data_IF_627592007909
#
_entry.id   IF_627592007909
#
_cell.length_a   1.000
_cell.length_b   1.000
_cell.length_c   1.000
_cell.angle_alpha   90.00
_cell.angle_beta   90.00
_cell.angle_gamma   90.00
#
_symmetry.space_group_name_H-M   'P 1'
#
loop_
_entity.id
_entity.type
_entity.pdbx_description
1 polymer ?
#
# COMPACT_ATOMS: atom_id res chain seq x y z
N UNK A 1 5.09 14.66 -1.28
CA UNK A 1 4.80 12.55 -1.42
C UNK A 1 4.04 12.44 -0.67
N UNK A 2 2.60 11.50 -1.34
CA UNK A 2 1.28 10.83 -1.03
C UNK A 2 2.25 9.92 0.53
N UNK A 3 3.45 9.23 0.68
CA UNK A 3 4.02 8.73 1.71
C UNK A 3 4.50 9.20 2.69
N UNK A 4 4.31 10.57 2.57
CA UNK A 4 5.44 11.14 3.36
C UNK A 4 5.00 11.09 5.46
N UNK A 5 3.83 10.79 5.82
CA UNK A 5 2.94 10.42 6.98
C UNK A 5 2.78 9.01 7.13
N UNK A 6 3.23 8.12 6.18
CA UNK A 6 3.22 6.62 6.46
C UNK A 6 4.27 5.86 6.88
N UNK A 7 4.20 4.99 7.87
CA UNK A 7 5.02 4.14 8.21
C UNK A 7 5.35 2.86 7.12
N UNK A 8 6.14 2.63 6.56
CA UNK A 8 6.71 2.12 5.73
C UNK A 8 7.45 0.78 6.26
N UNK A 9 6.35 -0.21 5.62
CA UNK A 9 6.69 -1.90 6.23
C UNK A 9 7.11 -2.27 4.52
N UNK A 10 8.17 -3.63 4.67
CA UNK A 10 8.08 -4.74 3.34
C UNK A 10 7.05 -5.81 3.61
N UNK A 11 6.46 -6.02 2.80
CA UNK A 11 5.89 -7.20 3.06
C UNK A 11 5.90 -8.52 1.67
N UNK A 12 6.78 -9.60 2.29
CA UNK A 12 6.79 -10.15 1.06
C UNK A 12 5.33 -11.21 0.64
N UNK A 13 5.11 -11.50 -0.20
CA UNK A 13 4.00 -12.18 -1.03
C UNK A 13 4.36 -13.21 -2.13
N UNK A 14 4.15 -14.25 -1.70
CA UNK A 14 4.93 -15.52 -1.51
C UNK A 14 3.36 -16.37 -2.84
N UNK A 15 3.24 -16.03 -4.13
CA UNK A 15 2.48 -16.54 -4.77
C UNK A 15 2.17 -18.03 -6.07
N UNK A 16 3.14 -18.38 -4.98
CA UNK A 16 3.93 -19.96 -5.71
C UNK A 16 4.38 -20.04 -7.07
N UNK A 17 4.11 -20.52 -7.90
CA UNK A 17 4.40 -20.58 -9.68
C UNK A 17 4.28 -18.64 -9.97
N UNK A 18 3.60 -18.10 -9.95
CA UNK A 18 4.43 -16.55 -9.78
C UNK A 18 4.99 -15.79 -9.46
N UNK A 19 5.86 -16.75 -8.42
CA UNK A 19 7.02 -15.59 -7.49
C UNK A 19 6.82 -15.38 -6.36
N UNK A 20 7.96 -14.89 -5.52
CA UNK A 20 7.49 -14.00 -4.25
C UNK A 20 7.97 -12.46 -5.05
N UNK A 21 6.29 -11.73 -4.42
CA UNK A 21 6.48 -10.46 -4.60
C UNK A 21 6.90 -9.66 -3.43
N UNK A 22 7.58 -8.09 -3.57
CA UNK A 22 7.73 -7.41 -2.37
C UNK A 22 6.88 -6.33 -2.63
N UNK A 23 6.31 -6.18 -1.49
CA UNK A 23 4.96 -5.05 -1.22
C UNK A 23 5.26 -3.66 -0.31
N UNK A 24 5.86 -2.72 -0.69
CA UNK A 24 5.54 -1.62 0.01
C UNK A 24 3.97 -1.49 1.10
N UNK A 25 4.24 -1.99 2.07
CA UNK A 25 2.65 -1.42 2.81
C UNK A 25 3.26 -0.27 3.79
N UNK A 26 2.09 1.02 3.36
CA UNK A 26 1.99 2.05 4.36
C UNK A 26 0.78 2.10 5.30
N UNK A 27 1.51 1.96 6.60
CA UNK A 27 0.89 2.22 7.89
C UNK A 27 0.44 3.35 8.21
N UNK A 28 -0.49 3.44 9.54
CA UNK A 28 0.03 4.18 10.49
C UNK A 28 -1.09 5.56 10.13
N UNK A 29 -2.27 4.85 9.01
CA UNK A 29 -3.50 6.22 8.57
C UNK A 29 -4.28 5.94 9.90
N UNK A 30 -5.20 7.09 10.44
CA UNK A 30 -5.97 6.85 11.27
C UNK A 30 -7.30 6.06 11.09
N UNK A 31 -7.71 5.71 10.38
CA UNK A 31 -8.96 5.08 9.62
C UNK A 31 -8.61 4.24 8.35
N UNK A 32 -9.56 3.57 7.82
CA UNK A 32 -9.65 2.80 6.67
C UNK A 32 -10.31 4.15 5.28
N UNK A 33 -10.92 4.77 5.21
CA UNK A 33 -11.03 6.45 4.32
C UNK A 33 -9.72 6.70 4.30
N UNK A 34 -9.01 7.31 5.05
CA UNK A 34 -7.90 7.79 5.18
C UNK A 34 -6.66 6.85 4.08
N UNK A 35 -6.64 5.98 4.35
CA UNK A 35 -6.30 4.69 3.56
C UNK A 35 -6.18 5.06 1.94
N UNK A 36 -7.40 4.77 1.95
CA UNK A 36 -8.07 5.11 0.45
C UNK A 36 -7.50 6.01 0.05
N UNK A 37 -8.09 7.50 0.75
CA UNK A 37 -7.73 8.62 -0.03
C UNK A 37 -6.42 8.72 -0.26
N UNK A 38 -5.28 8.45 0.29
CA UNK A 38 -4.22 8.55 -0.31
C UNK A 38 -3.71 7.10 -1.27
N UNK A 39 -4.19 5.80 -1.67
CA UNK A 39 -4.31 4.94 -2.62
C UNK A 39 -4.98 5.64 -3.26
N UNK A 40 -5.84 6.54 -3.48
CA UNK A 40 -6.20 7.02 -4.69
C UNK A 40 -5.37 8.34 -5.22
N UNK A 41 -4.58 8.46 -4.75
CA UNK A 41 -3.84 9.71 -4.79
C UNK A 41 -2.36 9.02 -5.78
N UNK A 42 -2.22 7.76 -5.11
CA UNK A 42 -0.81 7.13 -5.71
C UNK A 42 -1.49 6.40 -6.96
N UNK A 43 -2.96 6.05 -7.06
CA UNK A 43 -3.18 5.72 -8.95
C UNK A 43 -3.68 6.45 -9.47
N UNK A 44 -3.90 7.77 -9.52
CA UNK A 44 -3.69 8.93 -10.23
C UNK A 44 -2.30 9.14 -10.47
N UNK A 45 -1.31 8.99 -10.15
CA UNK A 45 -0.33 9.05 -10.45
C UNK A 45 0.77 8.19 -11.22
N UNK A 46 -0.19 7.41 -11.14
CA UNK A 46 0.64 5.92 -11.90
C UNK A 46 1.00 4.76 -11.26
N UNK A 47 0.74 4.96 -10.20
CA UNK A 47 0.95 3.76 -9.21
C UNK A 47 -0.11 2.54 -8.65
N UNK A 48 0.61 1.27 -8.53
CA UNK A 48 -0.16 0.38 -7.90
C UNK A 48 -0.46 0.58 -6.39
N UNK A 49 -1.63 0.44 -5.84
CA UNK A 49 -2.19 0.68 -4.48
C UNK A 49 -3.02 -0.05 -4.58
N UNK A 50 -3.58 -1.14 -3.12
CA UNK A 50 -4.58 -1.98 -2.99
C UNK A 50 -4.77 -1.50 -1.34
N UNK A 51 -5.91 -1.81 -0.81
CA UNK A 51 -6.12 -1.07 0.63
C UNK A 51 -6.85 -2.04 1.34
N UNK A 52 -5.73 -3.29 2.27
CA UNK A 52 -6.01 -4.08 2.61
C UNK A 52 -7.35 -4.04 4.17
N UNK A 53 -8.04 -4.92 4.04
CA UNK A 53 -8.43 -5.09 5.36
C UNK A 53 -8.00 -5.66 6.11
N UNK A 54 -8.56 -5.19 7.83
CA UNK A 54 -7.49 -5.96 8.92
C UNK A 54 -8.30 -6.91 8.85
#
# INVERSE_FOLDING_TARGET
SVLASASPQIRKADLGAKGIYYRLQATGYADRSAAQSACAKIKASGGGCVVQAR
#
